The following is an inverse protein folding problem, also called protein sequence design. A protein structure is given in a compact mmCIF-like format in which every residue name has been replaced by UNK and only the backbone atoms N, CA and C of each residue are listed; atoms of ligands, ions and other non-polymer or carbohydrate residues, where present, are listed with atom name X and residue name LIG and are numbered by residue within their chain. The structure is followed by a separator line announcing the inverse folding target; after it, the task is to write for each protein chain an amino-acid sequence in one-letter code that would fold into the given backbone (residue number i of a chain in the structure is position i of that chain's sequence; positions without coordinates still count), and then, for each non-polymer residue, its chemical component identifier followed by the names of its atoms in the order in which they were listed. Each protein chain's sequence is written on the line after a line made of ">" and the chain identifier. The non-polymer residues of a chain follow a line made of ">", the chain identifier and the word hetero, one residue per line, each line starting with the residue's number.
data_IF_032684170084
#
_entry.id   IF_032684170084
#
_cell.length_a   1.000
_cell.length_b   1.000
_cell.length_c   1.000
_cell.angle_alpha   90.00
_cell.angle_beta   90.00
_cell.angle_gamma   90.00
#
_symmetry.space_group_name_H-M   'P 1'
#
loop_
_entity.id
_entity.type
_entity.pdbx_description
1 polymer ?
#
# COMPACT_ATOMS: atom_id res chain seq x y z
N UNK A 1 53.29 -39.75 0.15
CA UNK A 1 52.81 -38.92 0.33
C UNK A 1 51.42 -38.50 -0.64
N UNK A 2 50.41 -39.60 -0.58
CA UNK A 2 49.39 -38.68 -1.57
C UNK A 2 48.20 -38.23 -0.93
N UNK A 3 48.27 -37.28 -1.39
CA UNK A 3 47.13 -36.55 -0.99
C UNK A 3 46.14 -36.42 -2.18
N UNK A 4 44.94 -37.29 -1.74
CA UNK A 4 43.72 -37.30 -2.87
C UNK A 4 42.95 -36.36 -2.24
N UNK A 5 42.44 -35.26 -3.36
CA UNK A 5 41.68 -34.57 -3.80
C UNK A 5 40.76 -34.81 -4.09
N UNK A 6 39.90 -34.92 -2.67
CA UNK A 6 38.38 -35.80 -3.55
C UNK A 6 37.54 -34.68 -3.82
N UNK A 7 37.33 -34.77 -5.20
CA UNK A 7 36.05 -33.52 -5.98
C UNK A 7 35.10 -34.12 -5.73
N UNK A 8 34.51 -33.75 -4.38
CA UNK A 8 33.03 -34.19 -3.96
C UNK A 8 32.28 -32.64 -4.90
N UNK A 9 31.81 -33.75 -6.20
CA UNK A 9 30.96 -32.62 -7.20
C UNK A 9 29.78 -32.82 -6.48
N UNK A 10 29.61 -32.70 -5.46
CA UNK A 10 27.88 -32.08 -5.01
C UNK A 10 26.77 -32.34 -6.10
N UNK A 11 25.98 -32.88 -6.13
CA UNK A 11 25.12 -32.92 -7.27
C UNK A 11 24.38 -31.95 -6.74
N UNK A 12 24.08 -30.72 -8.15
CA UNK A 12 23.48 -29.80 -8.38
C UNK A 12 21.92 -29.81 -8.70
N UNK A 13 20.67 -29.21 -8.67
CA UNK A 13 19.40 -29.30 -9.02
C UNK A 13 19.44 -27.95 -9.44
N UNK A 14 18.31 -27.92 -10.15
CA UNK A 14 17.94 -26.43 -10.82
C UNK A 14 16.12 -26.32 -10.19
N UNK A 15 15.91 -25.25 -9.77
CA UNK A 15 15.12 -24.93 -9.09
C UNK A 15 13.34 -24.69 -10.33
N UNK A 16 12.64 -25.46 -10.34
CA UNK A 16 11.81 -25.05 -11.22
C UNK A 16 10.98 -24.38 -11.34
N UNK A 17 11.28 -23.38 -10.07
CA UNK A 17 9.70 -21.71 -9.46
C UNK A 17 10.74 -21.09 -9.89
N UNK A 18 12.37 -21.11 -9.82
CA UNK A 18 12.90 -19.29 -9.76
C UNK A 18 14.12 -19.98 -10.51
N UNK A 19 14.69 -21.20 -11.22
CA UNK A 19 15.69 -21.02 -11.76
C UNK A 19 17.21 -21.09 -11.08
N UNK A 20 17.21 -20.89 -9.52
CA UNK A 20 18.23 -21.26 -8.72
C UNK A 20 19.11 -22.61 -8.94
N UNK A 21 20.16 -22.64 -8.98
CA UNK A 21 20.99 -23.21 -8.79
C UNK A 21 20.85 -24.13 -6.88
N UNK A 22 20.94 -25.08 -6.66
CA UNK A 22 20.62 -25.70 -5.12
C UNK A 22 21.48 -27.33 -5.06
N UNK A 23 21.96 -27.64 -3.88
CA UNK A 23 22.09 -28.46 -3.67
C UNK A 23 21.21 -29.81 -4.11
N UNK A 24 21.18 -31.07 -3.75
CA UNK A 24 20.67 -32.14 -4.92
C UNK A 24 20.15 -32.40 -3.28
N UNK A 25 20.63 -32.39 -2.32
CA UNK A 25 20.37 -32.75 -1.00
C UNK A 25 19.46 -31.83 -0.17
N UNK A 26 18.93 -30.76 -0.75
CA UNK A 26 17.95 -29.58 -0.05
C UNK A 26 16.65 -29.76 -0.41
N UNK A 27 15.49 -29.89 0.75
CA UNK A 27 14.14 -30.54 0.66
C UNK A 27 13.56 -28.94 0.11
N UNK A 28 14.55 -27.66 0.69
CA UNK A 28 13.81 -26.28 -0.01
C UNK A 28 14.80 -25.49 -1.08
N UNK A 29 14.42 -24.74 -1.70
CA UNK A 29 15.54 -23.80 -2.39
C UNK A 29 15.36 -22.63 -1.78
N UNK A 30 17.33 -22.58 -1.56
CA UNK A 30 18.06 -21.51 -0.70
C UNK A 30 17.33 -20.00 -1.21
N UNK A 31 17.59 -19.93 -2.58
CA UNK A 31 16.33 -18.41 -3.53
C UNK A 31 14.69 -17.79 -2.96
N UNK A 32 14.21 -19.12 -3.25
CA UNK A 32 12.28 -19.11 -3.10
C UNK A 32 11.75 -19.85 -2.13
N UNK A 33 12.56 -20.44 -1.28
CA UNK A 33 11.60 -21.15 -0.39
C UNK A 33 10.89 -22.32 -1.15
N UNK A 34 10.97 -22.10 -2.66
CA UNK A 34 10.39 -23.56 -3.27
C UNK A 34 10.74 -25.24 -2.69
N UNK A 35 9.70 -25.90 -2.26
CA UNK A 35 9.44 -27.45 -1.58
C UNK A 35 10.43 -27.69 -3.10
N UNK A 36 11.58 -28.14 -3.26
CA UNK A 36 12.39 -29.00 -4.45
C UNK A 36 12.66 -30.32 -4.57
N UNK A 37 12.54 -30.80 -2.87
CA UNK A 37 12.62 -32.11 -2.39
C UNK A 37 11.33 -32.58 -1.55
N UNK A 38 9.96 -31.49 -2.24
CA UNK A 38 9.02 -32.23 -1.23
C UNK A 38 7.81 -32.88 -2.39
N UNK A 39 6.66 -33.50 -1.75
CA UNK A 39 5.77 -33.95 -2.58
C UNK A 39 4.83 -33.03 -3.56
N UNK A 40 4.40 -33.69 -4.48
CA UNK A 40 3.64 -32.79 -5.65
C UNK A 40 2.79 -32.22 -5.11
N UNK A 41 2.13 -33.36 -3.73
CA UNK A 41 1.25 -31.69 -3.24
C UNK A 41 1.58 -30.68 -2.34
N UNK A 42 2.94 -30.71 -1.56
CA UNK A 42 3.76 -30.06 -1.11
C UNK A 42 4.04 -28.50 -2.09
N UNK A 43 4.58 -28.92 -3.02
CA UNK A 43 4.61 -27.93 -4.75
C UNK A 43 3.58 -27.76 -4.95
N UNK A 44 2.33 -27.70 -5.06
CA UNK A 44 1.28 -27.49 -5.32
C UNK A 44 0.79 -26.40 -4.10
N UNK A 45 0.80 -26.79 -3.06
CA UNK A 45 0.61 -26.12 -2.15
C UNK A 45 1.12 -24.33 -2.10
N UNK A 46 2.75 -24.89 -1.99
CA UNK A 46 3.03 -23.97 -2.44
C UNK A 46 3.12 -22.58 -3.47
N UNK A 47 2.85 -22.69 -4.45
CA UNK A 47 2.05 -22.26 -5.66
C UNK A 47 0.77 -21.84 -5.61
N UNK A 48 -0.32 -22.34 -4.95
CA UNK A 48 -1.35 -22.18 -4.68
C UNK A 48 -1.48 -21.29 -3.40
N UNK A 49 -0.30 -20.87 -2.15
CA UNK A 49 -0.48 -20.25 -1.10
C UNK A 49 0.28 -18.64 -2.06
N UNK A 50 0.77 -19.01 -2.64
CA UNK A 50 1.76 -17.66 -3.82
C UNK A 50 0.64 -16.91 -4.79
N UNK A 51 -0.19 -18.01 -5.22
CA UNK A 51 -0.82 -17.09 -6.11
C UNK A 51 -2.39 -16.35 -5.43
N UNK A 52 -2.71 -17.25 -4.34
CA UNK A 52 -3.67 -16.56 -3.22
C UNK A 52 -3.36 -15.10 -2.35
N UNK A 53 -2.01 -14.96 -1.91
CA UNK A 53 -1.34 -13.54 -1.55
C UNK A 53 -0.93 -12.92 -2.43
N UNK A 54 -0.54 -13.26 -3.50
CA UNK A 54 -0.44 -11.66 -5.04
C UNK A 54 -1.99 -11.69 -5.45
N UNK A 55 -2.89 -11.99 -5.11
CA UNK A 55 -4.65 -11.53 -5.15
C UNK A 55 -4.98 -10.68 -4.04
N UNK A 56 -4.42 -11.38 -3.20
CA UNK A 56 -5.14 -10.36 -1.95
C UNK A 56 -4.35 -9.48 -2.20
N UNK A 57 -2.66 -8.81 -2.61
CA UNK A 57 -2.04 -7.48 -2.65
C UNK A 57 -2.50 -6.83 -3.55
N UNK A 58 -2.96 -7.41 -5.21
CA UNK A 58 -3.71 -6.99 -5.86
C UNK A 58 -5.06 -6.22 -5.67
N UNK A 59 -5.88 -6.94 -4.65
CA UNK A 59 -6.59 -6.57 -4.49
C UNK A 59 -6.70 -5.51 -3.45
N UNK A 60 -5.99 -5.48 -2.35
CA UNK A 60 -5.52 -4.30 -1.79
C UNK A 60 -4.96 -3.44 -2.40
N UNK A 61 -4.50 -3.17 -3.27
CA UNK A 61 -3.74 -1.88 -4.63
C UNK A 61 -4.72 -1.47 -4.39
N UNK A 62 -5.77 -2.49 -4.86
CA UNK A 62 -7.17 -1.56 -6.04
C UNK A 62 -7.76 -0.63 -4.58
N UNK A 63 -8.00 -0.79 -3.34
CA UNK A 63 -8.52 -0.25 -2.55
C UNK A 63 -7.98 1.34 -1.72
N UNK A 64 -6.37 1.00 -2.39
CA UNK A 64 -5.58 2.70 -2.15
C UNK A 64 -5.71 3.02 -3.01
N UNK A 65 -5.61 2.57 -4.92
CA UNK A 65 -5.61 3.51 -5.92
C UNK A 65 -7.16 4.47 -5.91
N UNK A 66 -8.49 3.34 -5.01
CA UNK A 66 -9.61 4.61 -4.76
C UNK A 66 -9.33 6.00 -3.77
N UNK A 67 -8.45 5.56 -2.80
CA UNK A 67 -8.14 6.51 -1.75
C UNK A 67 -7.19 7.59 -2.66
N UNK A 68 -6.57 7.19 -3.30
CA UNK A 68 -5.87 8.56 -4.40
C UNK A 68 -6.60 8.79 -5.21
N UNK A 69 -7.38 8.31 -6.36
CA UNK A 69 -8.82 8.80 -6.48
C UNK A 69 -9.65 10.17 -5.82
N UNK A 70 -9.83 9.83 -4.36
CA UNK A 70 -10.54 10.36 -3.47
C UNK A 70 -9.66 11.45 -2.97
N UNK A 71 -8.54 11.40 -2.98
CA UNK A 71 -7.70 12.50 -2.28
C UNK A 71 -7.43 13.43 -3.71
N UNK A 72 -6.96 12.71 -5.00
CA UNK A 72 -7.29 13.94 -6.09
C UNK A 72 -8.64 14.82 -6.53
N UNK A 73 -9.24 14.07 -5.88
CA UNK A 73 -11.03 14.63 -6.08
C UNK A 73 -10.85 15.70 -4.90
N UNK A 74 -10.58 15.64 -4.01
CA UNK A 74 -10.28 16.57 -3.22
C UNK A 74 -9.79 18.19 -3.38
N UNK A 75 -8.65 17.16 -3.71
CA UNK A 75 -7.86 18.30 -4.26
C UNK A 75 -8.15 19.60 -5.22
N UNK A 76 -8.51 18.85 -6.33
CA UNK A 76 -9.85 19.31 -7.66
C UNK A 76 -10.77 20.12 -6.88
N UNK A 77 -11.65 19.79 -6.08
CA UNK A 77 -12.60 20.43 -5.45
C UNK A 77 -12.04 21.48 -4.84
N UNK A 78 -11.07 21.69 -4.06
CA UNK A 78 -10.69 23.28 -3.03
C UNK A 78 -9.90 23.97 -4.19
N UNK A 79 -8.86 22.96 -5.31
CA UNK A 79 -8.58 24.37 -6.08
C UNK A 79 -9.74 25.22 -6.70
N UNK A 80 -10.79 24.63 -7.50
CA UNK A 80 -11.61 24.74 -7.94
C UNK A 80 -12.63 25.90 -7.13
N UNK A 81 -12.74 25.52 -6.15
CA UNK A 81 -13.47 26.17 -5.04
C UNK A 81 -12.78 27.75 -4.62
N UNK A 82 -11.34 27.29 -4.17
CA UNK A 82 -10.29 28.58 -4.08
C UNK A 82 -10.47 29.48 -5.32
N UNK A 83 -10.25 29.43 -6.36
CA UNK A 83 -10.16 29.99 -8.08
C UNK A 83 -11.51 30.67 -7.94
N UNK A 84 -12.68 29.73 -7.26
CA UNK A 84 -14.04 30.61 -7.41
C UNK A 84 -14.00 31.53 -6.19
N UNK A 85 -13.67 31.76 -5.27
CA UNK A 85 -13.42 32.67 -3.91
C UNK A 85 -12.78 33.62 -4.33
N UNK A 86 -11.20 33.27 -4.75
CA UNK A 86 -10.74 34.56 -5.28
C UNK A 86 -10.81 35.56 -6.67
N UNK A 87 -11.43 34.35 -7.18
CA UNK A 87 -11.86 35.55 -8.78
C UNK A 87 -13.67 36.15 -8.80
N UNK A 88 -14.07 35.66 -7.97
CA UNK A 88 -15.35 35.64 -8.20
C UNK A 88 -16.04 36.58 -7.10
N UNK A 89 -15.17 36.35 -5.76
CA UNK A 89 -15.46 36.79 -4.74
C UNK A 89 -14.38 37.90 -4.39
N UNK A 90 -13.72 38.22 -4.62
CA UNK A 90 -12.35 38.70 -4.43
C UNK A 90 -11.32 38.63 -2.92
N UNK A 91 -11.68 37.46 -2.67
CA UNK A 91 -11.69 36.63 -1.23
C UNK A 91 -10.30 36.36 -1.81
N UNK A 92 -9.08 36.76 -1.60
CA UNK A 92 -7.86 36.20 -2.03
C UNK A 92 -7.00 35.45 -0.81
N UNK A 93 -7.44 35.67 0.53
CA UNK A 93 -7.13 35.00 1.98
C UNK A 93 -7.78 33.28 1.36
N UNK A 94 -8.88 33.75 1.62
CA UNK A 94 -9.70 32.33 1.23
C UNK A 94 -8.92 31.32 -0.22
N UNK A 95 -8.48 32.14 -1.08
CA UNK A 95 -8.36 31.36 -2.42
C UNK A 95 -6.70 30.58 -1.80
N UNK A 96 -5.99 31.66 -1.12
CA UNK A 96 -4.50 30.97 -0.94
C UNK A 96 -4.27 29.94 -0.18
N UNK A 97 -5.56 29.59 0.84
CA UNK A 97 -5.62 28.62 2.06
C UNK A 97 -5.89 27.67 1.12
N UNK A 98 -7.43 27.40 0.14
CA UNK A 98 -7.87 26.95 -0.67
C UNK A 98 -6.81 25.99 -1.38
N UNK A 99 -6.12 26.70 -2.45
CA UNK A 99 -4.48 26.67 -3.11
C UNK A 99 -3.78 25.45 -1.94
N UNK A 100 -3.21 25.94 -0.85
CA UNK A 100 -2.36 25.55 -0.66
C UNK A 100 -2.91 23.81 0.69
N UNK A 101 -4.07 23.97 0.86
CA UNK A 101 -4.74 22.40 0.96
C UNK A 101 -5.15 21.34 -0.09
N UNK A 102 -5.18 22.09 -1.16
CA UNK A 102 -5.11 21.08 -2.55
C UNK A 102 -3.55 20.94 -2.60
N UNK A 103 -2.43 21.80 -2.87
CA UNK A 103 -1.22 20.88 -2.62
C UNK A 103 -1.13 20.22 -1.59
N UNK A 104 -1.14 20.25 -0.67
CA UNK A 104 -1.38 19.03 0.47
C UNK A 104 -1.95 18.02 0.00
N UNK A 105 -3.17 17.52 -0.24
CA UNK A 105 -3.88 16.82 -0.71
C UNK A 105 -3.06 15.93 -1.72
N UNK A 106 -2.01 17.10 -3.03
CA UNK A 106 -1.36 16.32 -3.92
C UNK A 106 -0.22 16.10 -3.35
N UNK A 107 0.39 16.52 -2.56
CA UNK A 107 1.51 15.46 -1.62
C UNK A 107 1.14 14.41 -1.31
N UNK A 108 0.06 14.51 -0.33
CA UNK A 108 -0.44 13.26 0.30
C UNK A 108 -0.41 11.87 -0.62
N UNK A 109 -1.16 11.98 -1.76
CA UNK A 109 -1.34 11.47 -2.92
C UNK A 109 -0.03 10.63 -3.68
N UNK A 110 0.78 11.41 -3.59
CA UNK A 110 2.26 11.11 -3.55
C UNK A 110 2.71 10.64 -3.03
N UNK A 111 3.27 10.64 -1.99
CA UNK A 111 3.22 10.10 -0.56
C UNK A 111 2.61 8.50 -0.24
N UNK A 112 1.15 8.12 -0.66
CA UNK A 112 0.75 7.21 -0.94
C UNK A 112 1.46 6.09 -1.26
N UNK A 113 1.95 6.68 -2.27
CA UNK A 113 2.61 5.25 -2.98
C UNK A 113 3.55 4.76 -2.56
N UNK A 114 4.11 5.51 -1.35
CA UNK A 114 5.38 4.56 -0.47
C UNK A 114 4.80 4.32 0.89
N UNK A 115 3.63 4.87 1.74
CA UNK A 115 3.13 4.69 2.42
C UNK A 115 1.71 4.96 2.73
N UNK A 116 0.89 3.88 2.03
CA UNK A 116 -0.62 4.01 1.95
C UNK A 116 -1.25 4.56 3.00
N UNK A 117 -0.98 3.51 4.06
CA UNK A 117 -1.61 4.35 5.66
C UNK A 117 -1.06 5.40 6.27
N UNK A 118 0.08 6.04 6.41
CA UNK A 118 0.41 6.95 6.60
C UNK A 118 -0.27 8.22 5.86
N UNK A 119 -0.02 8.30 4.85
CA UNK A 119 -0.83 9.24 3.88
C UNK A 119 -2.56 9.10 3.98
N UNK A 120 -3.05 8.28 3.61
CA UNK A 120 -4.65 8.57 4.25
C UNK A 120 -4.93 8.68 5.30
N UNK A 121 -4.05 8.02 6.56
CA UNK A 121 -4.26 8.58 8.44
C UNK A 121 -4.14 10.34 7.93
N UNK A 122 -2.91 11.11 7.49
CA UNK A 122 -2.60 12.19 7.73
C UNK A 122 -4.00 13.01 6.33
N UNK A 123 -4.09 12.50 5.72
CA UNK A 123 -5.06 13.17 5.03
C UNK A 123 -6.38 13.21 5.70
N UNK A 124 -7.02 12.31 6.63
CA UNK A 124 -7.94 12.52 7.17
C UNK A 124 -8.29 12.98 8.36
N UNK A 125 -6.93 13.22 9.02
CA UNK A 125 -6.75 14.25 9.76
C UNK A 125 -7.07 15.80 9.51
N UNK A 126 -6.36 15.86 8.67
CA UNK A 126 -6.05 17.34 7.56
C UNK A 126 -7.60 17.68 7.36
N UNK A 127 -8.41 16.67 7.08
CA UNK A 127 -10.02 16.63 6.15
C UNK A 127 -10.65 17.32 8.01
N UNK A 128 -10.50 16.40 8.69
CA UNK A 128 -11.33 17.04 10.12
C UNK A 128 -10.46 17.99 10.50
N UNK A 129 -10.15 18.87 10.65
CA UNK A 129 -9.24 20.01 11.15
C UNK A 129 -10.18 20.81 10.23
N UNK A 130 -9.76 21.10 9.14
CA UNK A 130 -10.36 21.50 7.93
C UNK A 130 -11.96 21.54 8.14
N UNK A 131 -12.84 20.57 8.86
CA UNK A 131 -14.19 20.77 9.47
C UNK A 131 -14.46 21.63 9.93
N UNK A 132 -13.44 21.02 11.18
CA UNK A 132 -13.72 22.09 12.96
C UNK A 132 -13.63 23.24 12.70
N UNK A 133 -12.43 23.83 11.52
CA UNK A 133 -12.73 25.35 11.19
C UNK A 133 -13.62 25.96 10.71
N UNK A 134 -14.11 25.27 9.64
CA UNK A 134 -15.60 25.80 9.01
C UNK A 134 -16.44 25.64 9.90
N UNK A 135 -16.46 24.96 10.56
CA UNK A 135 -18.05 24.97 11.88
C UNK A 135 -17.51 26.40 12.60
N UNK A 136 -16.52 26.83 13.37
CA UNK A 136 -15.90 27.94 13.93
C UNK A 136 -16.88 29.21 13.37
N UNK A 137 -15.59 29.18 12.40
CA UNK A 137 -16.16 30.21 11.07
C UNK A 137 -17.96 30.60 10.93
N UNK A 138 -18.93 29.55 10.39
CA UNK A 138 -20.03 29.17 9.82
C UNK A 138 -20.49 27.57 10.58
N UNK A 139 -21.52 27.71 11.35
CA UNK A 139 -21.74 26.62 12.16
C UNK A 139 -23.36 26.24 11.69
N UNK A 140 -23.38 26.87 10.88
CA UNK A 140 -25.07 26.75 9.88
C UNK A 140 -24.29 25.73 8.77
N UNK A 141 -23.05 25.59 8.24
CA UNK A 141 -22.51 24.96 7.41
C UNK A 141 -22.72 23.46 7.78
N UNK A 142 -22.99 23.15 9.36
CA UNK A 142 -23.20 21.98 10.03
C UNK A 142 -24.11 21.21 10.02
N UNK A 143 -25.01 21.58 9.17
CA UNK A 143 -26.69 20.92 8.84
C UNK A 143 -26.78 21.29 6.97
N UNK A 144 -25.83 21.67 6.26
CA UNK A 144 -26.04 21.70 4.95
C UNK A 144 -24.65 21.19 4.74
N UNK A 145 -24.90 19.88 3.87
CA UNK A 145 -23.71 19.03 3.73
C UNK A 145 -23.30 17.97 4.75
N UNK A 146 -23.73 17.30 5.73
CA UNK A 146 -23.65 15.81 6.22
C UNK A 146 -23.79 15.06 5.78
N UNK A 147 -24.47 14.80 4.30
CA UNK A 147 -24.55 13.80 3.32
C UNK A 147 -22.75 13.84 3.65
N UNK A 148 -22.22 14.51 2.33
CA UNK A 148 -20.94 14.38 1.93
C UNK A 148 -19.74 14.08 2.96
N UNK A 149 -20.31 14.59 4.19
CA UNK A 149 -19.18 14.19 4.87
C UNK A 149 -19.16 13.18 5.73
N UNK A 150 -20.29 12.76 5.92
CA UNK A 150 -20.30 11.32 6.26
C UNK A 150 -19.73 9.89 5.59
N UNK A 151 -19.91 10.64 3.87
CA UNK A 151 -19.43 9.65 2.79
C UNK A 151 -17.91 9.57 2.92
N UNK A 152 -17.52 10.91 3.09
CA UNK A 152 -16.17 11.15 2.78
C UNK A 152 -15.51 10.36 4.17
N UNK A 153 -15.90 10.29 5.63
CA UNK A 153 -15.67 9.82 6.75
C UNK A 153 -15.87 8.23 6.61
N UNK A 154 -16.63 7.52 5.88
CA UNK A 154 -16.72 6.54 5.76
C UNK A 154 -15.90 5.72 4.85
N UNK A 155 -15.52 6.46 3.52
CA UNK A 155 -14.57 6.36 2.80
C UNK A 155 -13.14 6.11 3.04
N UNK A 156 -12.84 7.43 3.80
CA UNK A 156 -11.80 7.32 4.89
C UNK A 156 -10.98 6.62 5.70
N UNK A 157 -12.41 5.94 6.34
CA UNK A 157 -12.26 4.62 7.32
C UNK A 157 -12.26 3.38 6.46
N UNK A 158 -12.78 3.23 5.51
CA UNK A 158 -12.65 1.51 4.72
C UNK A 158 -11.21 1.80 4.21
N UNK A 159 -10.60 3.38 3.96
CA UNK A 159 -9.50 3.25 3.06
C UNK A 159 -8.50 2.93 4.50
N UNK A 160 -8.32 3.57 5.20
CA UNK A 160 -7.11 3.11 6.44
C UNK A 160 -6.77 2.09 6.58
N UNK A 161 -8.38 1.03 6.80
CA UNK A 161 -8.37 -0.02 7.56
C UNK A 161 -7.92 -1.09 5.87
N UNK A 162 -8.16 -0.97 4.47
CA UNK A 162 -7.46 -1.27 3.44
C UNK A 162 -6.18 -1.08 3.70
N UNK A 163 -5.65 -0.01 3.82
CA UNK A 163 -4.18 0.35 3.64
C UNK A 163 -3.56 -0.08 4.71
N UNK A 164 -3.74 -0.37 5.85
CA UNK A 164 -3.24 -0.97 6.57
C UNK A 164 -3.03 -3.30 6.49
N UNK A 165 -4.23 -3.60 5.85
CA UNK A 165 -4.00 -4.59 5.34
C UNK A 165 -3.02 -4.99 4.13
N UNK A 166 -2.86 -3.97 2.99
CA UNK A 166 -1.79 -3.63 2.24
C UNK A 166 -0.71 -3.94 2.85
N UNK A 167 -0.20 -3.23 3.61
CA UNK A 167 1.08 -3.28 4.78
C UNK A 167 1.32 -4.60 5.61
N UNK A 168 0.74 -4.25 5.84
CA UNK A 168 1.07 -5.90 6.96
C UNK A 168 1.29 -7.48 5.68
N UNK A 169 0.28 -7.42 4.67
CA UNK A 169 0.22 -8.65 3.56
C UNK A 169 1.99 -8.54 2.76
N UNK A 170 2.08 -7.05 2.43
CA UNK A 170 3.28 -6.69 2.17
C UNK A 170 4.67 -7.19 2.89
N UNK A 171 4.55 -6.93 4.05
CA UNK A 171 5.68 -7.51 4.90
C UNK A 171 5.78 -8.75 5.31
N UNK A 172 4.24 -9.37 4.95
CA UNK A 172 4.41 -11.01 5.42
C UNK A 172 4.86 -11.86 3.61
N UNK A 173 4.77 -11.07 2.33
CA UNK A 173 5.20 -11.84 1.63
C UNK A 173 6.71 -11.40 1.31
N UNK A 174 7.02 -9.80 1.98
CA UNK A 174 8.67 -9.76 1.89
C UNK A 174 9.52 -10.91 2.77
N UNK A 175 8.89 -10.87 4.09
CA UNK A 175 9.11 -12.00 4.77
C UNK A 175 9.04 -13.86 4.27
N UNK A 176 8.41 -13.74 3.01
CA UNK A 176 8.43 -15.31 2.63
C UNK A 176 9.27 -15.42 1.49
N UNK A 177 9.64 -13.95 0.85
CA UNK A 177 10.66 -13.93 -0.51
C UNK A 177 12.11 -13.74 -0.20
N UNK A 178 12.57 -13.39 1.27
CA UNK A 178 13.64 -13.47 1.89
C UNK A 178 14.27 -14.66 2.05
N UNK A 179 15.11 -14.28 1.28
CA UNK A 179 16.14 -15.93 0.92
C UNK A 179 16.22 -16.59 2.56
N UNK A 180 16.30 -18.17 2.93
CA UNK A 180 15.95 -18.48 3.70
C UNK A 180 16.63 -18.23 5.27
N UNK A 181 15.90 -17.87 6.08
CA UNK A 181 16.94 -18.25 7.62
C UNK A 181 16.72 -19.44 7.73
N UNK A 182 17.17 -20.63 6.58
CA UNK A 182 17.87 -21.74 7.18
C UNK A 182 18.63 -21.50 7.60
N UNK A 183 18.53 -21.65 9.26
CA UNK A 183 19.55 -22.47 10.29
C UNK A 183 18.69 -21.61 11.10
N UNK A 184 17.84 -21.98 12.27
CA UNK A 184 17.67 -22.43 13.47
C UNK A 184 17.04 -24.07 13.97
#
# INVERSE_FOLDING_TARGET
>A
METSSVDSSAETLACENCQAVNSATQKFCSQCSFPIGGTKNEQIAFRSNIAVRTRMLKESERHVSICKKLLYFLAGINLLLGLYFGFAADDFPSMISSICVALLFLILTAWADRNPFGAILTAFIVYLTLNVVNIIDNPALLSRGIPSKIICTVLFVGGIRSARQVTLQREALEKLKAPGIGNR
#
